data_IF_596952317984
#
_entry.id   IF_596952317984
#
_cell.length_a   1.000
_cell.length_b   1.000
_cell.length_c   1.000
_cell.angle_alpha   90.00
_cell.angle_beta   90.00
_cell.angle_gamma   90.00
#
_symmetry.space_group_name_H-M   'P 1'
#
loop_
_entity.id
_entity.type
_entity.pdbx_description
1 polymer ?
#
# COMPACT_ATOMS: atom_id res chain seq x y z
N UNK A 1 -3.37 -12.46 21.47
CA UNK A 1 -1.72 -12.62 20.56
C UNK A 1 -1.63 -13.51 19.72
N UNK A 2 -2.56 -14.44 19.63
CA UNK A 2 -2.95 -15.25 18.30
C UNK A 2 -2.79 -14.51 16.76
N UNK A 3 -3.91 -13.32 17.05
CA UNK A 3 -4.32 -12.96 15.48
C UNK A 3 -3.54 -11.66 15.09
N UNK A 4 -2.71 -11.22 16.62
CA UNK A 4 -0.86 -10.70 15.99
C UNK A 4 -0.10 -10.80 15.09
N UNK A 5 -0.03 -12.15 15.52
CA UNK A 5 1.59 -12.56 14.75
C UNK A 5 1.18 -13.29 13.09
N UNK A 6 -0.83 -13.87 13.26
CA UNK A 6 -1.07 -13.75 11.63
C UNK A 6 -1.47 -12.90 11.03
N UNK A 7 -1.33 -11.21 11.72
CA UNK A 7 -1.81 -9.74 10.89
C UNK A 7 -0.33 -9.60 10.78
N UNK A 8 0.80 -9.94 10.72
CA UNK A 8 2.31 -9.88 10.86
C UNK A 8 3.14 -10.61 9.07
N UNK A 9 2.37 -12.32 9.22
CA UNK A 9 2.86 -12.64 8.27
C UNK A 9 1.74 -12.32 7.14
N UNK A 10 0.64 -11.94 7.40
CA UNK A 10 -0.01 -11.67 6.09
C UNK A 10 0.04 -10.31 5.70
N UNK A 11 0.46 -9.53 6.44
CA UNK A 11 1.10 -7.98 5.99
C UNK A 11 2.60 -8.39 4.99
N UNK A 12 3.07 -9.26 5.54
CA UNK A 12 4.10 -9.14 4.86
C UNK A 12 4.36 -9.89 3.43
N UNK A 13 3.26 -10.83 3.59
CA UNK A 13 2.79 -11.55 2.17
C UNK A 13 2.20 -10.52 0.92
N UNK A 14 1.22 -9.69 2.09
CA UNK A 14 1.03 -8.83 0.93
C UNK A 14 1.35 -7.90 0.37
N UNK A 15 2.83 -7.18 1.17
CA UNK A 15 3.76 -6.82 0.65
C UNK A 15 4.15 -7.03 -0.28
N UNK A 16 4.85 -7.85 -0.47
CA UNK A 16 5.61 -8.76 -1.50
C UNK A 16 4.95 -9.56 -2.64
N UNK A 17 3.58 -9.79 -2.62
CA UNK A 17 2.52 -9.86 -3.69
C UNK A 17 2.48 -8.62 -4.24
N UNK A 18 1.74 -7.43 -3.80
CA UNK A 18 1.60 -6.41 -4.14
C UNK A 18 2.77 -6.20 -5.04
N UNK A 19 4.09 -5.78 -4.52
CA UNK A 19 5.37 -5.53 -5.14
C UNK A 19 5.74 -6.10 -6.40
N UNK A 20 5.14 -6.99 -6.26
CA UNK A 20 5.35 -7.99 -7.43
C UNK A 20 3.99 -8.15 -8.77
N UNK A 21 3.02 -7.82 -8.18
CA UNK A 21 2.02 -7.24 -9.21
C UNK A 21 2.25 -6.08 -9.83
N UNK A 22 2.29 -4.71 -8.81
CA UNK A 22 2.36 -3.70 -9.28
C UNK A 22 3.55 -3.59 -10.61
N UNK A 23 5.13 -4.32 -9.91
CA UNK A 23 6.20 -4.24 -10.94
C UNK A 23 5.63 -5.29 -12.43
N UNK A 24 5.09 -5.96 -12.07
CA UNK A 24 4.24 -6.85 -13.37
C UNK A 24 3.75 -5.94 -14.78
N UNK A 25 2.76 -5.35 -13.60
CA UNK A 25 1.46 -4.84 -14.09
C UNK A 25 2.02 -3.17 -14.99
N UNK A 26 3.22 -2.59 -14.34
CA UNK A 26 3.98 -1.72 -15.02
C UNK A 26 4.76 -1.69 -15.98
N UNK A 27 5.39 -2.88 -16.03
CA UNK A 27 6.03 -3.62 -17.35
C UNK A 27 5.09 -3.78 -18.27
N UNK A 28 4.29 -4.44 -17.86
CA UNK A 28 3.03 -4.55 -18.99
C UNK A 28 2.58 -3.57 -19.80
N UNK A 29 1.98 -2.57 -18.71
CA UNK A 29 1.65 -1.03 -19.37
C UNK A 29 2.63 0.06 -19.85
N UNK A 30 3.50 -0.55 -19.75
CA UNK A 30 4.96 0.79 -20.36
C UNK A 30 4.76 1.90 -19.26
N UNK A 31 4.40 1.70 -18.15
CA UNK A 31 4.16 2.81 -17.40
C UNK A 31 5.69 3.35 -17.17
N UNK A 32 6.22 4.33 -16.95
CA UNK A 32 7.66 4.98 -16.71
C UNK A 32 8.09 4.59 -14.72
N UNK A 33 9.00 3.80 -14.78
CA UNK A 33 9.66 3.28 -13.48
C UNK A 33 9.30 4.00 -12.63
N UNK A 34 9.22 5.01 -12.43
CA UNK A 34 9.44 6.18 -11.57
C UNK A 34 7.85 6.35 -10.79
N UNK A 35 6.42 6.46 -12.03
CA UNK A 35 5.32 6.61 -11.34
C UNK A 35 5.13 5.42 -10.74
N UNK A 36 5.89 3.60 -11.19
CA UNK A 36 5.41 2.49 -10.69
C UNK A 36 5.93 2.39 -9.24
N UNK A 37 7.38 2.94 -8.88
CA UNK A 37 7.88 2.89 -7.87
C UNK A 37 6.64 4.11 -6.81
N UNK A 38 6.37 4.87 -7.29
CA UNK A 38 5.32 5.72 -6.56
C UNK A 38 4.32 5.28 -5.93
N UNK A 39 3.08 4.27 -6.84
CA UNK A 39 2.05 3.55 -6.92
C UNK A 39 2.30 2.14 -6.08
N UNK A 40 3.61 2.12 -6.43
CA UNK A 40 3.91 0.29 -5.44
C UNK A 40 4.02 0.96 -4.17
N UNK A 41 4.46 1.88 -3.89
CA UNK A 41 4.66 2.27 -2.29
C UNK A 41 3.66 3.06 -1.52
N UNK A 42 2.63 3.51 -2.42
CA UNK A 42 1.31 3.93 -1.84
C UNK A 42 0.53 2.64 -1.39
N UNK A 43 0.38 1.69 -2.84
CA UNK A 43 -0.29 0.25 -2.43
C UNK A 43 0.34 -0.32 -1.13
N UNK A 44 1.87 -0.63 -1.15
CA UNK A 44 2.21 -1.65 -0.30
C UNK A 44 1.90 -0.48 0.97
N UNK A 45 1.92 0.31 1.31
CA UNK A 45 2.27 0.87 2.55
C UNK A 45 1.17 1.87 3.19
N UNK A 46 0.81 2.86 3.28
CA UNK A 46 0.50 3.75 3.62
C UNK A 46 -0.35 5.06 2.88
N UNK A 47 -0.60 4.82 1.75
CA UNK A 47 -1.15 5.04 0.37
C UNK A 47 -0.46 6.58 0.37
N UNK A 48 -0.59 7.75 0.84
CA UNK A 48 -0.40 9.26 0.22
C UNK A 48 0.92 8.99 0.87
N UNK A 49 0.81 8.98 2.26
CA UNK A 49 2.10 8.84 2.74
C UNK A 49 3.56 8.23 2.66
N UNK A 50 3.37 7.34 1.94
CA UNK A 50 4.67 6.44 1.47
C UNK A 50 4.80 7.02 0.02
N UNK A 51 3.86 7.26 -0.86
CA UNK A 51 3.55 8.36 -2.00
C UNK A 51 4.38 9.49 -2.12
N UNK A 52 4.98 10.49 -1.23
CA UNK A 52 4.91 12.00 -0.77
C UNK A 52 6.72 11.27 -0.10
N UNK A 53 6.78 10.57 0.83
CA UNK A 53 8.37 10.17 1.14
C UNK A 53 9.13 9.58 0.10
N UNK A 54 8.55 8.71 -0.41
CA UNK A 54 9.34 7.96 -1.63
C UNK A 54 9.47 9.05 -2.84
N UNK A 55 8.60 10.02 -3.33
CA UNK A 55 8.69 11.21 -4.22
C UNK A 55 9.62 12.13 -3.92
N UNK A 56 10.12 12.57 -2.28
CA UNK A 56 11.03 13.15 -2.29
C UNK A 56 12.48 12.55 -2.59
N UNK A 57 12.33 11.28 -2.06
CA UNK A 57 13.85 10.60 -1.98
C UNK A 57 14.53 10.64 -3.41
N UNK A 58 13.30 10.01 -4.19
CA UNK A 58 13.44 10.11 -5.76
C UNK A 58 13.87 10.87 -6.35
N UNK A 59 13.49 12.10 -5.95
CA UNK A 59 13.64 13.75 -6.60
C UNK A 59 12.69 13.87 -8.06
N UNK A 60 11.19 13.32 -7.61
CA UNK A 60 10.54 12.83 -8.94
C UNK A 60 9.39 14.09 -8.88
N UNK A 61 9.04 14.51 -10.47
CA UNK A 61 8.47 15.75 -10.66
C UNK A 61 7.03 15.70 -9.93
N UNK A 62 6.44 17.11 -9.57
CA UNK A 62 4.76 17.32 -9.12
C UNK A 62 3.78 16.46 -9.48
N UNK A 63 3.97 16.62 -11.08
CA UNK A 63 2.94 15.85 -11.99
C UNK A 63 2.86 14.64 -11.44
N UNK A 64 4.02 13.61 -11.55
CA UNK A 64 4.19 12.22 -11.18
C UNK A 64 3.75 11.98 -9.89
N UNK A 65 3.79 12.71 -9.00
CA UNK A 65 4.17 12.68 -7.33
C UNK A 65 2.18 13.06 -7.83
N UNK A 66 1.49 13.86 -7.85
CA UNK A 66 0.32 14.05 -8.05
C UNK A 66 -0.24 13.19 -8.46
N UNK A 67 -0.39 12.33 -9.25
CA UNK A 67 -0.71 11.39 -10.34
C UNK A 67 -1.00 10.37 -9.71
N UNK A 68 0.08 9.90 -8.71
CA UNK A 68 -0.08 8.44 -7.92
C UNK A 68 -0.69 8.67 -6.71
N UNK A 69 -0.67 9.97 -5.87
CA UNK A 69 -1.28 10.46 -4.88
C UNK A 69 -3.17 10.20 -5.18
N UNK A 70 -3.44 10.67 -6.31
CA UNK A 70 -4.70 10.53 -7.19
C UNK A 70 -5.21 9.43 -6.95
N UNK A 71 -4.79 8.59 -7.88
CA UNK A 71 -4.96 6.59 -8.22
C UNK A 71 -4.93 6.35 -6.35
N UNK A 72 -4.22 6.41 -5.87
CA UNK A 72 -4.14 5.84 -4.31
C UNK A 72 -5.45 6.31 -3.90
N UNK A 73 -5.77 7.40 -3.58
CA UNK A 73 -6.00 8.54 -2.92
C UNK A 73 -8.07 7.93 -3.63
N UNK A 74 -8.32 7.72 -4.81
CA UNK A 74 -9.72 7.53 -5.64
C UNK A 74 -9.82 6.11 -5.10
N UNK A 75 -8.82 5.15 -5.76
CA UNK A 75 -9.13 3.84 -5.14
C UNK A 75 -9.51 3.60 -3.81
N UNK A 76 -8.38 4.34 -2.69
CA UNK A 76 -9.24 4.43 -1.17
C UNK A 76 -10.63 4.38 -0.83
N UNK A 77 -10.93 5.71 -1.60
CA UNK A 77 -12.07 6.14 -1.24
C UNK A 77 -13.08 5.04 -1.91
N UNK A 78 -13.23 4.49 -2.95
CA UNK A 78 -13.97 2.98 -3.26
C UNK A 78 -13.89 2.34 -2.31
N UNK A 79 -12.83 2.06 -1.63
CA UNK A 79 -12.50 0.65 -0.81
C UNK A 79 -13.35 1.16 0.41
N UNK A 80 -13.48 2.63 0.82
CA UNK A 80 -14.17 3.15 2.29
C UNK A 80 -15.41 2.35 1.82
N UNK A 81 -15.67 2.42 0.93
CA UNK A 81 -17.84 2.35 0.40
C UNK A 81 -17.85 1.56 0.68
N UNK A 82 -17.15 0.36 -0.31
CA UNK A 82 -17.21 -1.45 -0.79
C UNK A 82 -16.79 -2.12 0.47
N UNK A 83 -15.87 -1.73 1.24
CA UNK A 83 -14.98 -2.78 1.86
C UNK A 83 -15.48 -3.37 2.88
N UNK A 84 -16.26 -2.18 3.86
CA UNK A 84 -17.14 -2.96 4.78
C UNK A 84 -18.17 -3.81 4.81
N UNK A 85 -18.64 -4.07 3.39
CA UNK A 85 -19.80 -4.86 3.04
C UNK A 85 -19.36 -6.39 2.97
N UNK A 86 -18.11 -6.28 2.17
CA UNK A 86 -16.98 -7.52 1.48
C UNK A 86 -16.33 -7.99 2.88
N UNK A 87 -16.02 -7.33 4.24
CA UNK A 87 -15.51 -7.58 5.05
C UNK A 87 -16.55 -8.73 5.90
N UNK A 88 -17.65 -7.80 6.06
CA UNK A 88 -19.13 -8.83 6.55
C UNK A 88 -19.35 -9.96 5.82
N UNK A 89 -19.33 -10.01 4.45
CA UNK A 89 -19.98 -11.03 3.88
C UNK A 89 -18.83 -12.17 4.02
N UNK A 90 -17.99 -12.30 3.60
CA UNK A 90 -16.66 -13.12 3.98
C UNK A 90 -15.85 -13.56 5.76
N UNK A 91 -16.30 -12.31 6.28
CA UNK A 91 -15.63 -12.28 7.91
C UNK A 91 -16.81 -12.30 8.85
N UNK A 92 -17.71 -12.31 8.40
CA UNK A 92 -18.93 -11.92 9.76
C UNK A 92 -18.52 -13.14 10.96
N UNK A 93 -18.28 -14.10 10.72
CA UNK A 93 -18.12 -15.08 11.74
C UNK A 93 -16.85 -14.47 12.64
N UNK A 94 -16.14 -13.92 12.15
CA UNK A 94 -14.64 -13.52 13.17
C UNK A 94 -14.86 -11.87 13.04
N UNK A 95 -14.54 -10.79 14.14
CA UNK A 95 -14.74 -9.54 13.96
C UNK A 95 -13.03 -9.04 13.66
N UNK A 96 -12.11 -10.09 14.30
CA UNK A 96 -10.71 -9.43 13.87
C UNK A 96 -10.32 -9.99 12.97
N UNK A 97 -10.80 -11.49 11.99
CA UNK A 97 -10.30 -11.21 10.69
C UNK A 97 -11.03 -9.73 9.86
N UNK A 98 -12.02 -10.13 9.96
CA UNK A 98 -12.56 -8.81 8.85
C UNK A 98 -11.35 -7.20 9.53
N UNK A 99 -11.69 -7.19 10.63
CA UNK A 99 -10.36 -5.60 11.03
C UNK A 99 -9.41 -5.79 10.61
N UNK A 100 -8.38 -7.22 10.29
CA UNK A 100 -7.29 -7.42 9.80
C UNK A 100 -7.24 -7.29 8.06
N UNK A 101 -8.98 -7.80 7.63
CA UNK A 101 -9.10 -7.54 6.10
C UNK A 101 -9.19 -6.00 5.72
N UNK A 102 -9.68 -5.40 6.53
CA UNK A 102 -9.99 -3.83 6.78
C UNK A 102 -8.66 -3.26 6.51
N UNK A 103 -7.90 -3.08 7.85
CA UNK A 103 -6.54 -2.62 7.65
C UNK A 103 -5.38 -3.20 7.12
N UNK A 104 -5.27 -3.89 5.87
CA UNK A 104 -4.28 -5.05 5.19
C UNK A 104 -4.88 -4.61 3.36
N UNK A 105 -6.19 -4.45 3.18
CA UNK A 105 -6.50 -4.17 1.74
C UNK A 105 -6.67 -2.59 1.59
N UNK A 106 -7.26 -1.99 2.65
CA UNK A 106 -7.30 -0.49 2.30
C UNK A 106 -6.01 0.55 2.32
N UNK A 107 -5.72 1.82 1.66
CA UNK A 107 -4.22 1.51 1.31
C UNK A 107 -3.73 2.90 2.87
N UNK A 108 -5.04 4.07 2.96
CA UNK A 108 -4.46 5.04 3.62
C UNK A 108 -5.12 4.79 4.87
N UNK A 109 -4.64 5.45 6.06
CA UNK A 109 -5.00 5.09 7.20
C UNK A 109 -6.21 5.99 7.80
N UNK A 110 -7.04 7.24 7.22
CA UNK A 110 -7.79 7.52 7.73
C UNK A 110 -8.61 7.48 6.55
N UNK A 111 -8.68 6.47 5.71
CA UNK A 111 -9.37 5.74 4.79
C UNK A 111 -9.81 4.42 5.87
N UNK A 112 -8.87 3.57 6.28
CA UNK A 112 -9.31 2.32 6.55
C UNK A 112 -9.72 2.49 8.20
N UNK A 113 -9.64 3.84 9.20
CA UNK A 113 -10.26 4.47 10.00
C UNK A 113 -12.07 4.65 9.88
N UNK A 114 -12.27 5.30 8.59
CA UNK A 114 -13.64 5.49 8.33
C UNK A 114 -13.95 4.03 7.94
N UNK A 115 -13.41 3.10 7.50
CA UNK A 115 -14.17 1.97 7.21
C UNK A 115 -14.19 1.01 8.13
N UNK A 116 -13.50 0.80 9.12
CA UNK A 116 -13.88 0.13 10.45
C UNK A 116 -14.58 0.88 10.95
N UNK A 117 -14.96 2.98 11.44
CA UNK A 117 -16.09 2.56 11.62
C UNK A 117 -17.48 2.59 11.42
N UNK A 118 -17.61 2.94 10.15
CA UNK A 118 -18.28 2.45 9.23
C UNK A 118 -18.88 0.93 9.27
N UNK A 119 -18.09 0.28 9.65
CA UNK A 119 -18.16 -1.30 9.55
C UNK A 119 -18.52 -1.53 11.21
N UNK A 120 -18.19 -0.76 11.85
CA UNK A 120 -18.54 -0.86 13.96
C UNK A 120 -19.95 -0.17 14.09
N UNK A 121 -20.41 0.62 13.13
CA UNK A 121 -21.38 1.56 13.21
C UNK A 121 -22.66 0.30 12.60
N UNK A 122 -22.46 -0.25 11.86
CA UNK A 122 -23.46 -1.23 11.05
C UNK A 122 -23.41 -2.47 11.28
N UNK A 123 -22.70 -2.62 11.95
CA UNK A 123 -22.54 -4.58 12.42
C UNK A 123 -22.51 -4.35 14.38
N UNK A 124 -22.16 -3.79 14.52
CA UNK A 124 -21.66 -3.59 16.23
C UNK A 124 -20.64 -4.16 16.52
N UNK A 125 -19.68 -3.91 16.54
CA UNK A 125 -18.22 -4.77 15.81
C UNK A 125 -17.19 -3.43 16.53
N UNK A 126 -16.58 -3.10 17.78
CA UNK A 126 -15.49 -2.26 17.86
C UNK A 126 -14.28 -3.19 18.09
N UNK A 127 -14.71 -4.13 18.27
CA UNK A 127 -13.67 -5.44 17.72
C UNK A 127 -13.04 -5.77 16.47
N UNK A 128 -13.73 -5.41 15.44
CA UNK A 128 -13.42 -4.96 14.21
C UNK A 128 -12.75 -3.48 14.06
N UNK A 129 -12.94 -2.59 14.57
CA UNK A 129 -12.83 -1.04 14.63
C UNK A 129 -11.07 -1.42 15.38
N UNK A 130 -10.70 -1.77 16.19
CA UNK A 130 -9.39 -1.82 16.94
C UNK A 130 -8.67 -2.91 16.09
N UNK A 131 -9.07 -3.97 15.45
CA UNK A 131 -8.06 -4.99 14.52
C UNK A 131 -7.75 -3.79 13.62
N UNK A 132 -8.45 -3.34 12.48
CA UNK A 132 -8.26 -2.59 11.74
C UNK A 132 -7.57 -1.45 12.04
N UNK A 133 -7.42 -0.64 13.17
CA UNK A 133 -6.29 0.13 13.03
C UNK A 133 -5.09 -0.51 13.63
N UNK A 134 -4.95 -1.14 14.72
CA UNK A 134 -4.12 -2.20 14.67
C UNK A 134 -2.90 -2.61 13.52
N UNK A 135 -3.20 -3.20 12.97
CA UNK A 135 -3.13 -3.85 11.76
C UNK A 135 -2.63 -3.26 10.71
N UNK A 136 -3.18 -1.70 10.47
CA UNK A 136 -2.75 -0.41 9.87
C UNK A 136 -1.09 -0.09 10.31
N UNK A 137 -1.58 0.33 11.29
CA UNK A 137 -0.19 0.72 12.43
C UNK A 137 1.11 0.03 12.39
N UNK A 138 0.28 -1.04 12.35
CA UNK A 138 1.75 -2.59 12.28
C UNK A 138 2.31 -2.29 10.44
N UNK A 139 1.28 -2.49 9.84
CA UNK A 139 1.37 -2.04 8.38
C UNK A 139 2.56 -0.99 7.98
N UNK A 140 1.96 0.33 8.72
CA UNK A 140 3.29 1.41 8.43
C UNK A 140 4.09 1.43 9.17
N UNK A 141 4.73 0.50 9.98
CA UNK A 141 6.37 0.70 10.14
C UNK A 141 7.31 -0.47 9.66
N UNK A 142 6.33 -0.69 8.69
CA UNK A 142 7.42 -1.36 7.36
C UNK A 142 7.81 -0.19 6.38
N UNK A 143 7.00 1.07 6.65
CA UNK A 143 7.33 2.06 5.87
C UNK A 143 8.93 2.52 5.99
N UNK A 144 9.84 2.37 7.45
CA UNK A 144 10.80 2.65 7.68
C UNK A 144 12.14 1.60 6.82
N UNK A 145 11.52 0.04 6.75
CA UNK A 145 12.72 -0.74 5.76
C UNK A 145 12.36 -0.52 4.63
N UNK A 146 11.32 0.01 4.05
CA UNK A 146 10.81 -0.18 2.48
C UNK A 146 11.57 1.25 1.80
N UNK A 147 11.38 2.18 2.48
CA UNK A 147 11.94 3.47 2.14
C UNK A 147 13.24 3.63 1.35
N UNK A 148 14.10 2.97 2.47
CA UNK A 148 15.44 2.48 1.87
C UNK A 148 15.53 1.75 0.75
N UNK A 149 14.92 0.87 0.67
CA UNK A 149 14.97 -0.26 0.25
C UNK A 149 14.34 -0.13 -1.29
N UNK A 150 13.49 0.59 -1.35
CA UNK A 150 13.45 1.78 -2.94
C UNK A 150 14.29 2.41 -3.34
N UNK A 151 14.54 3.36 -2.67
CA UNK A 151 15.61 4.26 -2.70
C UNK A 151 17.03 3.74 -3.10
N UNK A 152 17.48 2.32 -2.93
CA UNK A 152 18.48 1.49 -3.33
C UNK A 152 18.41 0.89 -4.49
N UNK A 153 16.95 0.31 -4.89
CA UNK A 153 16.47 -0.28 -5.85
C UNK A 153 16.82 0.51 -7.21
N UNK A 154 16.06 1.76 -7.26
CA UNK A 154 16.09 2.64 -7.66
C UNK A 154 16.84 3.69 -8.14
N UNK A 155 18.48 3.78 -7.34
CA UNK A 155 19.69 3.92 -7.61
C UNK A 155 20.36 2.62 -8.53
N UNK A 156 19.97 1.37 -8.53
CA UNK A 156 20.66 0.18 -9.42
C UNK A 156 20.52 0.49 -10.48
N UNK A 157 18.85 1.00 -10.73
CA UNK A 157 18.78 0.76 -12.13
C UNK A 157 19.02 2.13 -12.82
N UNK A 158 19.07 3.36 -12.28
CA UNK A 158 19.10 3.91 -13.13
C UNK A 158 20.87 3.87 -13.24
N UNK A 159 21.70 3.83 -12.35
CA UNK A 159 23.24 3.40 -12.66
C UNK A 159 23.57 1.92 -14.01
N UNK A 160 22.57 0.99 -13.87
CA UNK A 160 22.62 0.31 -14.87
C UNK A 160 22.06 0.87 -16.01
N UNK A 161 21.16 1.43 -16.49
CA UNK A 161 20.36 2.09 -17.61
C UNK A 161 21.77 3.46 -18.44
N UNK A 162 22.13 4.41 -17.25
CA UNK A 162 23.75 4.84 -17.55
C UNK A 162 24.77 3.90 -18.58
N UNK A 163 24.78 3.06 -18.11
CA UNK A 163 25.72 1.96 -18.15
C UNK A 163 25.93 1.74 -19.93
N UNK A 164 24.41 1.37 -19.86
CA UNK A 164 23.67 1.30 -20.88
C UNK A 164 23.68 1.54 -22.04
N UNK A 165 23.76 3.12 -21.99
CA UNK A 165 23.41 4.32 -22.79
C UNK A 165 24.90 4.62 -23.40
N UNK A 166 26.22 4.59 -22.49
CA UNK A 166 27.51 4.18 -22.84
C UNK A 166 27.96 3.24 -22.97
N UNK A 167 27.83 2.02 -23.21
CA UNK A 167 27.72 0.91 -24.20
C UNK A 167 27.30 0.93 -25.43
N UNK A 168 25.89 1.70 -25.91
CA UNK A 168 25.35 1.82 -27.12
C UNK A 168 26.11 3.05 -27.91
N UNK A 169 27.11 4.04 -26.74
CA UNK A 169 27.66 4.90 -28.04
C UNK A 169 28.85 4.89 -28.21
N UNK A 170 29.99 3.78 -27.66
CA UNK A 170 31.15 3.31 -28.04
C UNK A 170 30.57 1.75 -28.80
#
# INVERSE_FOLDING_TARGET
FNYGLTAFFLIIINIIIAFLIIKYLCNLLKIPNVLGYLITMGTCICGVTAVIATSSIMKTDKDQTSYAVGVVTLFGIIAVFFYPYIANYYFYFSPDLAGIFLGTAIHDTAQVSAASVIYSDMYNSEETLNSAITTKLLRNSFLILLIPLIAYLYKKEKKVDVKNSIKEFF
#
